data_IF_570181594922
#
_entry.id   IF_570181594922
#
_cell.length_a   1.000
_cell.length_b   1.000
_cell.length_c   1.000
_cell.angle_alpha   90.00
_cell.angle_beta   90.00
_cell.angle_gamma   90.00
#
_symmetry.space_group_name_H-M   'P 1'
#
loop_
_entity.id
_entity.type
_entity.pdbx_description
1 polymer ?
#
# COMPACT_ATOMS: atom_id res chain seq x y z
N UNK A 1 17.66 9.24 10.37
CA UNK A 1 16.09 8.98 9.46
C UNK A 1 15.59 8.68 11.42
N UNK A 2 14.16 8.12 10.75
CA UNK A 2 12.91 8.53 12.00
C UNK A 2 13.24 7.35 12.89
N UNK A 3 12.07 7.15 13.42
CA UNK A 3 12.13 5.91 14.59
C UNK A 3 11.23 4.72 14.02
N UNK A 4 12.50 3.76 14.28
CA UNK A 4 12.78 2.78 13.93
C UNK A 4 12.08 1.19 14.84
N UNK A 5 11.16 1.67 15.72
CA UNK A 5 10.54 0.74 16.79
C UNK A 5 9.71 -0.49 15.67
N UNK A 6 9.25 -1.54 16.97
CA UNK A 6 8.40 -2.07 16.50
C UNK A 6 7.16 -1.95 15.70
N UNK A 7 6.74 -0.95 15.15
CA UNK A 7 6.16 -0.32 14.79
C UNK A 7 6.50 0.01 13.12
N UNK A 8 7.81 -0.25 12.69
CA UNK A 8 8.57 0.17 11.43
C UNK A 8 9.24 -1.21 11.07
N UNK A 9 8.63 -2.02 11.03
CA UNK A 9 9.51 -3.24 10.38
C UNK A 9 10.34 -2.74 9.22
N UNK A 10 9.31 -2.51 7.85
CA UNK A 10 10.19 -2.57 6.52
C UNK A 10 11.68 -1.09 6.85
N UNK A 11 11.11 -0.10 7.80
CA UNK A 11 12.22 1.11 7.90
C UNK A 11 13.59 0.23 8.86
N UNK A 12 13.47 -0.93 9.95
CA UNK A 12 14.35 -1.54 10.57
C UNK A 12 15.12 -2.29 9.50
N UNK A 13 14.75 -3.21 8.62
CA UNK A 13 15.17 -4.22 6.97
C UNK A 13 15.72 -3.35 6.92
N UNK A 14 15.18 -2.01 5.81
CA UNK A 14 16.24 -1.43 5.45
C UNK A 14 17.21 -0.35 6.06
N UNK A 15 17.38 0.23 7.30
CA UNK A 15 18.27 0.53 8.02
C UNK A 15 19.35 -0.67 8.01
N UNK A 16 18.70 -2.04 8.86
CA UNK A 16 19.81 -2.67 9.05
C UNK A 16 20.74 -3.62 7.76
N UNK A 17 20.09 -3.68 6.58
CA UNK A 17 20.45 -3.80 5.03
C UNK A 17 21.95 -2.53 5.09
N UNK A 18 20.96 -1.31 4.75
CA UNK A 18 21.98 -0.42 4.79
C UNK A 18 23.54 -0.82 5.89
N UNK A 19 23.35 -0.41 6.91
CA UNK A 19 24.26 -0.77 7.97
C UNK A 19 25.23 -1.98 7.36
N UNK A 20 24.72 -3.28 7.26
CA UNK A 20 25.23 -4.55 6.56
C UNK A 20 26.31 -4.03 5.63
N UNK A 21 25.87 -3.06 4.45
CA UNK A 21 26.14 -2.50 3.14
C UNK A 21 27.30 -1.29 3.27
N UNK A 22 27.74 -1.09 4.97
CA UNK A 22 28.78 -0.56 5.52
C UNK A 22 28.17 1.05 5.00
N UNK A 23 27.11 1.60 4.95
CA UNK A 23 26.72 3.00 4.88
C UNK A 23 26.98 3.77 6.48
N UNK A 24 27.41 4.73 5.93
CA UNK A 24 27.46 6.02 7.23
C UNK A 24 25.89 6.31 8.06
N UNK A 25 25.62 5.73 8.60
CA UNK A 25 24.03 5.91 9.05
C UNK A 25 24.01 6.90 9.89
N UNK A 26 23.27 7.70 10.93
CA UNK A 26 22.67 8.38 11.75
C UNK A 26 21.10 7.93 12.11
N UNK A 27 21.53 6.73 13.03
CA UNK A 27 19.96 7.26 13.49
C UNK A 27 20.01 8.01 15.15
N UNK A 28 19.15 8.56 15.22
CA UNK A 28 18.59 9.02 16.48
C UNK A 28 17.38 9.94 16.94
N UNK A 29 17.18 10.28 17.79
CA UNK A 29 15.78 11.21 18.41
C UNK A 29 16.04 12.16 18.89
N UNK A 30 15.62 13.01 18.13
CA UNK A 30 15.65 14.54 18.66
C UNK A 30 14.97 15.60 18.62
N UNK A 31 14.50 17.01 19.33
CA UNK A 31 13.51 17.61 18.98
C UNK A 31 13.41 18.07 17.55
N UNK A 32 12.08 18.64 16.92
CA UNK A 32 11.24 18.55 15.73
C UNK A 32 12.81 20.16 15.52
N UNK A 33 13.26 20.89 15.96
CA UNK A 33 13.79 21.59 15.76
C UNK A 33 15.60 21.47 15.48
N UNK A 34 15.96 20.71 16.50
CA UNK A 34 17.47 19.70 16.51
C UNK A 34 17.02 18.72 14.86
N UNK A 35 15.97 18.48 14.62
CA UNK A 35 16.19 17.40 13.06
C UNK A 35 15.88 18.12 12.39
N UNK A 36 15.46 19.75 12.05
CA UNK A 36 15.47 20.31 10.86
C UNK A 36 17.37 20.46 10.58
N UNK A 37 17.62 21.01 11.86
CA UNK A 37 19.43 21.50 11.93
C UNK A 37 19.85 20.17 10.95
N UNK A 38 19.84 18.60 11.88
CA UNK A 38 20.01 17.61 11.13
C UNK A 38 20.16 17.38 9.79
N UNK A 39 18.64 17.48 9.34
CA UNK A 39 18.27 16.83 7.83
C UNK A 39 19.05 17.84 7.04
N UNK A 40 19.59 19.35 6.99
CA UNK A 40 19.83 20.17 6.69
C UNK A 40 21.49 20.33 6.44
N UNK A 41 22.63 19.80 7.40
CA UNK A 41 23.79 19.16 7.66
C UNK A 41 23.94 17.59 6.96
N UNK A 42 23.03 17.08 6.98
CA UNK A 42 23.00 15.74 5.95
C UNK A 42 23.46 15.36 4.84
N UNK A 43 23.88 14.64 4.17
CA UNK A 43 24.42 14.66 2.66
C UNK A 43 22.95 14.21 2.23
N UNK A 44 22.58 13.02 2.89
CA UNK A 44 20.95 12.45 2.56
C UNK A 44 20.35 12.72 3.35
N UNK A 45 18.79 12.87 3.78
CA UNK A 45 18.06 12.53 4.63
C UNK A 45 17.47 11.59 3.96
N UNK A 46 17.02 10.81 4.37
CA UNK A 46 16.50 9.03 4.24
C UNK A 46 15.02 8.90 5.22
N UNK A 47 13.80 9.09 4.71
CA UNK A 47 12.66 8.76 5.01
C UNK A 47 11.78 7.48 4.35
N UNK A 48 11.92 6.42 4.62
CA UNK A 48 11.32 5.09 4.69
C UNK A 48 10.09 5.30 4.94
N UNK A 49 8.99 5.56 4.17
CA UNK A 49 7.46 5.86 4.84
C UNK A 49 7.27 4.45 5.99
N UNK A 50 5.84 4.75 6.69
CA UNK A 50 5.21 3.43 7.40
C UNK A 50 4.64 2.59 6.35
N UNK A 51 3.75 3.42 5.45
CA UNK A 51 2.44 2.65 4.81
C UNK A 51 2.31 3.20 3.28
N UNK A 52 3.37 3.89 2.90
CA UNK A 52 3.18 4.42 1.55
C UNK A 52 2.52 5.92 1.65
N UNK A 53 3.15 6.26 3.05
CA UNK A 53 2.58 7.66 3.16
C UNK A 53 2.99 8.78 2.70
N UNK A 54 2.71 10.23 2.47
CA UNK A 54 3.35 11.59 2.52
C UNK A 54 3.45 12.09 4.00
N UNK A 55 4.17 11.76 4.91
CA UNK A 55 4.05 12.22 6.20
C UNK A 55 4.77 13.51 6.35
N UNK A 56 4.99 14.23 7.79
CA UNK A 56 5.62 15.33 8.00
C UNK A 56 7.08 15.62 7.94
N UNK A 57 7.83 14.22 7.58
CA UNK A 57 9.24 14.48 7.61
C UNK A 57 9.69 14.52 6.30
N UNK A 58 8.93 14.37 5.18
CA UNK A 58 8.79 14.99 3.73
C UNK A 58 8.99 16.42 4.19
N UNK A 59 7.81 17.22 4.52
CA UNK A 59 8.04 18.73 4.47
C UNK A 59 8.87 18.93 5.33
N UNK A 60 9.30 18.52 6.87
CA UNK A 60 10.38 19.15 7.60
C UNK A 60 11.84 18.69 7.06
N UNK A 61 11.67 18.08 6.15
CA UNK A 61 13.66 17.71 5.39
C UNK A 61 13.44 18.92 4.13
N UNK A 62 12.24 19.03 3.72
CA UNK A 62 12.20 20.23 2.69
C UNK A 62 12.35 21.16 2.59
N UNK A 63 11.54 21.56 4.10
CA UNK A 63 12.15 23.11 4.60
C UNK A 63 13.23 22.90 5.01
N UNK A 64 13.84 22.15 5.60
CA UNK A 64 15.49 22.71 6.17
C UNK A 64 16.22 22.86 5.41
N UNK A 65 15.86 22.39 3.71
CA UNK A 65 16.70 22.79 2.50
C UNK A 65 17.66 20.89 2.51
N UNK A 66 17.34 20.09 3.16
CA UNK A 66 18.05 18.81 3.11
C UNK A 66 17.41 18.07 1.83
N UNK A 67 18.74 17.46 1.37
CA UNK A 67 18.34 16.52 -0.13
C UNK A 67 17.70 15.01 0.71
N UNK A 68 16.62 15.22 0.10
CA UNK A 68 15.51 13.90 0.66
C UNK A 68 15.53 12.60 -0.36
N UNK A 69 15.77 11.53 -0.04
CA UNK A 69 15.32 10.50 -0.66
C UNK A 69 14.28 9.46 0.39
N UNK A 70 13.17 9.20 -0.14
CA UNK A 70 12.18 8.67 0.28
C UNK A 70 11.14 7.41 -0.79
N UNK A 71 10.62 6.66 -0.11
CA UNK A 71 9.95 5.62 -0.49
C UNK A 71 8.97 5.98 -1.92
N UNK A 72 8.41 5.24 -2.77
CA UNK A 72 8.03 5.84 -4.08
C UNK A 72 6.91 4.48 -3.53
N UNK A 73 5.72 5.87 -3.79
CA UNK A 73 4.48 5.47 -2.89
C UNK A 73 3.42 5.46 -4.06
N UNK A 74 2.47 5.17 -3.91
CA UNK A 74 0.89 4.85 -4.91
C UNK A 74 0.54 6.22 -5.57
N UNK A 75 0.28 6.52 -6.69
CA UNK A 75 -0.17 7.86 -7.52
C UNK A 75 -1.46 8.47 -6.45
N UNK A 76 -2.34 7.19 -6.03
CA UNK A 76 -3.50 7.94 -4.77
C UNK A 76 -2.90 8.08 -3.59
N UNK A 77 -2.05 7.81 -3.14
CA UNK A 77 -1.69 8.61 -1.85
C UNK A 77 -0.73 10.13 -2.07
N UNK A 78 -0.28 10.12 -3.59
CA UNK A 78 -0.09 11.55 -3.24
C UNK A 78 1.39 11.69 -4.19
N UNK A 79 2.04 10.86 -4.96
CA UNK A 79 3.30 10.54 -5.96
C UNK A 79 2.78 11.93 -6.64
N UNK A 80 3.96 12.10 -7.32
CA UNK A 80 4.40 13.66 -7.88
C UNK A 80 3.14 14.47 -7.98
N UNK A 81 1.76 14.54 -6.86
CA UNK A 81 1.16 15.53 -6.99
C UNK A 81 1.56 16.96 -6.25
N UNK A 82 2.82 16.60 -5.37
CA UNK A 82 2.77 17.97 -4.09
C UNK A 82 4.57 18.19 -4.36
N UNK A 83 5.14 17.03 -4.45
CA UNK A 83 6.63 17.00 -5.12
C UNK A 83 6.69 16.15 -5.99
N UNK A 84 7.81 16.55 -6.52
CA UNK A 84 7.96 15.49 -7.95
C UNK A 84 9.43 14.67 -7.47
N UNK A 85 9.20 13.63 -8.16
CA UNK A 85 11.06 12.90 -8.19
C UNK A 85 11.70 13.38 -9.38
N UNK A 86 12.95 13.62 -8.83
CA UNK A 86 14.23 14.29 -9.33
C UNK A 86 14.18 15.77 -9.54
N UNK A 87 12.96 16.16 -9.04
CA UNK A 87 13.21 18.13 -9.53
C UNK A 87 13.17 18.56 -7.79
N UNK A 88 12.03 17.70 -6.34
CA UNK A 88 12.04 18.59 -5.29
C UNK A 88 12.41 17.19 -4.37
N UNK A 89 12.80 16.03 -4.93
CA UNK A 89 13.16 15.23 -3.87
C UNK A 89 13.33 13.11 -4.79
N UNK A 90 14.01 12.81 -3.81
CA UNK A 90 14.00 10.96 -4.69
C UNK A 90 13.43 10.41 -4.01
N UNK A 91 12.94 9.35 -5.55
CA UNK A 91 11.80 8.22 -4.48
C UNK A 91 12.81 6.81 -4.79
N UNK A 92 12.12 5.93 -4.07
CA UNK A 92 13.01 4.67 -4.55
C UNK A 92 12.26 3.80 -3.89
N UNK A 93 12.13 2.47 -5.26
CA UNK A 93 11.28 1.41 -4.93
C UNK A 93 11.46 0.23 -4.40
N UNK A 94 13.39 0.00 -4.39
CA UNK A 94 13.34 -0.93 -2.86
C UNK A 94 14.73 -0.43 -2.19
N UNK A 95 15.46 -2.03 -1.84
CA UNK A 95 16.50 -1.80 -1.16
C UNK A 95 17.49 -1.49 -2.27
N UNK A 96 17.54 -2.62 -3.59
CA UNK A 96 18.79 -2.28 -4.44
C UNK A 96 18.69 -0.69 -5.19
N UNK A 97 17.45 -0.75 -5.50
CA UNK A 97 17.13 0.79 -5.89
C UNK A 97 17.80 2.10 -4.97
N UNK A 98 17.29 2.05 -3.52
CA UNK A 98 18.08 2.71 -2.75
C UNK A 98 19.45 2.74 -2.80
N UNK A 99 20.18 1.60 -2.39
CA UNK A 99 21.48 1.56 -2.84
C UNK A 99 22.07 2.29 -3.37
N UNK A 100 21.99 2.13 -4.70
CA UNK A 100 22.16 2.36 -5.96
C UNK A 100 21.75 4.22 -6.12
N UNK A 101 20.96 4.65 -5.44
CA UNK A 101 20.85 6.06 -5.63
C UNK A 101 21.80 6.89 -4.22
N UNK A 102 21.24 6.12 -3.04
CA UNK A 102 22.56 6.41 -2.13
C UNK A 102 24.17 6.85 -2.75
N UNK A 103 24.37 5.68 -3.29
CA UNK A 103 25.84 5.92 -3.89
C UNK A 103 26.25 6.87 -4.83
N UNK A 104 24.92 7.29 -5.72
CA UNK A 104 25.22 7.86 -6.57
C UNK A 104 25.18 9.58 -6.31
N UNK A 105 24.21 9.99 -5.19
CA UNK A 105 23.86 11.13 -4.99
C UNK A 105 25.41 11.45 -4.05
N UNK A 106 25.99 10.40 -3.55
CA UNK A 106 26.91 10.75 -2.40
C UNK A 106 28.45 10.85 -3.25
N UNK A 107 28.65 10.63 -4.84
CA UNK A 107 29.31 10.92 -5.58
C UNK A 107 28.78 11.98 -6.34
N UNK A 108 27.61 12.29 -6.52
CA UNK A 108 27.29 13.67 -7.39
C UNK A 108 26.26 14.53 -6.28
N UNK A 109 27.14 15.27 -5.44
CA UNK A 109 26.55 16.23 -4.42
C UNK A 109 26.02 17.60 -4.60
N UNK A 110 26.25 17.56 -6.50
CA UNK A 110 25.87 18.87 -6.65
C UNK A 110 24.68 18.98 -7.47
N UNK A 111 24.41 17.71 -8.18
CA UNK A 111 23.13 17.23 -8.74
C UNK A 111 22.19 17.38 -6.73
N UNK A 112 22.57 16.71 -6.34
CA UNK A 112 21.83 16.39 -4.82
C UNK A 112 21.34 17.73 -4.21
N UNK A 113 22.42 18.47 -4.13
CA UNK A 113 22.15 19.91 -4.00
C UNK A 113 20.90 20.82 -4.79
N UNK A 114 21.44 20.54 -5.71
CA UNK A 114 20.45 21.30 -6.96
C UNK A 114 18.95 20.75 -6.27
N UNK A 115 18.40 19.53 -6.50
CA UNK A 115 17.07 18.93 -6.21
C UNK A 115 16.50 19.47 -4.41
N UNK A 116 17.79 19.58 -3.58
CA UNK A 116 17.46 19.96 -2.08
C UNK A 116 17.19 21.49 -2.37
N UNK A 117 17.46 22.31 -2.93
CA UNK A 117 17.34 23.51 -3.04
C UNK A 117 16.31 24.04 -4.26
N UNK A 118 15.71 23.07 -5.09
CA UNK A 118 14.31 23.21 -5.86
C UNK A 118 13.04 22.48 -5.05
N UNK A 119 13.33 21.51 -4.33
CA UNK A 119 12.63 21.31 -2.94
C UNK A 119 12.02 22.01 -1.53
N UNK A 120 13.47 23.07 -1.39
CA UNK A 120 12.67 23.72 -0.47
C UNK A 120 12.51 24.88 -0.79
N UNK A 121 12.48 25.24 -2.57
CA UNK A 121 12.08 26.86 -3.01
C UNK A 121 10.61 25.91 -2.92
N UNK A 122 9.92 24.75 -3.71
CA UNK A 122 9.06 24.36 -3.75
C UNK A 122 7.46 24.38 -2.62
N UNK A 123 8.59 23.92 -1.31
CA UNK A 123 8.17 24.12 0.00
C UNK A 123 7.75 25.29 0.32
N UNK A 124 8.40 26.26 0.68
CA UNK A 124 8.33 27.59 1.11
C UNK A 124 7.10 28.28 -0.05
N UNK A 125 7.32 27.68 -1.57
CA UNK A 125 6.09 28.68 -1.74
C UNK A 125 4.92 28.07 -1.88
N UNK A 126 4.35 27.02 -1.91
CA UNK A 126 3.19 26.29 -2.28
C UNK A 126 3.07 25.41 -0.87
N UNK A 127 3.39 25.07 0.18
CA UNK A 127 3.54 24.32 0.95
C UNK A 127 3.85 24.52 2.56
N UNK A 128 4.13 25.73 2.53
CA UNK A 128 4.51 26.97 4.29
C UNK A 128 3.17 26.48 5.08
N UNK A 129 3.36 26.88 6.21
CA UNK A 129 2.10 26.89 7.34
C UNK A 129 1.12 27.55 6.88
N UNK A 130 1.85 28.99 6.62
CA UNK A 130 1.42 30.22 6.03
C UNK A 130 0.37 30.14 4.65
N UNK A 131 0.83 29.58 3.74
CA UNK A 131 0.10 29.25 2.55
C UNK A 131 -1.00 27.85 3.12
N UNK A 132 -1.19 26.68 3.69
CA UNK A 132 -1.45 25.93 4.07
C UNK A 132 -2.52 26.57 4.89
N UNK A 133 -2.41 27.34 6.20
CA UNK A 133 -3.84 27.83 7.09
C UNK A 133 -4.53 28.81 6.15
N UNK A 134 -3.75 29.96 4.86
CA UNK A 134 -4.44 30.65 3.94
C UNK A 134 -5.63 29.43 3.29
N UNK A 135 -5.07 28.39 2.53
CA UNK A 135 -6.16 27.43 1.69
C UNK A 135 -6.93 26.92 2.55
N UNK A 136 -6.69 26.53 4.38
CA UNK A 136 -7.70 25.95 4.99
C UNK A 136 -9.10 26.94 5.02
N UNK A 137 -8.50 28.26 5.51
CA UNK A 137 -9.65 29.10 5.71
C UNK A 137 -11.07 29.81 4.43
N UNK A 138 -9.99 29.39 3.10
CA UNK A 138 -10.73 29.52 1.84
C UNK A 138 -11.82 28.48 2.06
N UNK A 139 -11.11 27.38 2.33
CA UNK A 139 -12.01 26.09 2.64
C UNK A 139 -13.15 26.45 3.35
N UNK A 140 -13.05 26.58 4.49
CA UNK A 140 -13.44 27.09 5.66
C UNK A 140 -14.94 27.89 5.31
N UNK A 141 -14.29 29.28 5.08
CA UNK A 141 -15.45 30.18 4.55
C UNK A 141 -15.66 30.53 3.29
N UNK A 142 -15.21 30.05 2.42
CA UNK A 142 -15.32 30.49 1.21
C UNK A 142 -16.17 29.05 0.32
N UNK A 143 -16.12 28.15 0.83
CA UNK A 143 -15.89 26.65 -0.19
C UNK A 143 -15.12 26.33 -0.85
N UNK A 144 -13.85 27.40 -1.07
CA UNK A 144 -12.61 27.14 -2.03
C UNK A 144 -11.88 25.90 -1.79
N UNK A 145 -11.91 24.91 -2.42
CA UNK A 145 -11.27 23.52 -2.66
C UNK A 145 -10.16 23.88 -3.57
N UNK A 146 -8.46 23.80 -2.70
CA UNK A 146 -7.47 23.81 -4.13
C UNK A 146 -7.54 23.03 -4.62
N UNK A 147 -7.65 22.53 -5.97
CA UNK A 147 -7.91 21.39 -6.95
C UNK A 147 -7.09 20.17 -6.78
N UNK A 148 -5.49 20.08 -6.16
CA UNK A 148 -4.84 19.39 -5.48
C UNK A 148 -5.20 18.50 -4.61
N UNK A 149 -6.03 18.67 -3.69
CA UNK A 149 -7.32 18.64 -2.36
C UNK A 149 -8.50 17.99 -2.93
N UNK A 150 -9.04 18.29 -4.30
CA UNK A 150 -10.38 17.83 -4.50
C UNK A 150 -10.49 15.94 -4.67
N UNK A 151 -11.14 15.22 -3.49
CA UNK A 151 -10.77 14.03 -3.45
C UNK A 151 -11.33 13.69 -4.63
N UNK A 152 -12.48 14.32 -5.45
CA UNK A 152 -13.38 14.08 -6.51
C UNK A 152 -13.01 13.78 -7.55
N UNK A 153 -11.73 14.40 -7.87
CA UNK A 153 -10.22 13.45 -8.66
C UNK A 153 -10.44 11.67 -8.71
N UNK A 154 -10.22 11.26 -7.23
CA UNK A 154 -10.41 9.90 -7.53
C UNK A 154 -11.50 9.50 -7.73
N UNK A 155 -11.66 8.32 -8.64
CA UNK A 155 -12.80 7.78 -8.95
C UNK A 155 -13.42 6.67 -7.55
N UNK A 156 -12.65 6.25 -7.02
CA UNK A 156 -12.96 5.72 -5.65
C UNK A 156 -13.47 6.57 -4.90
N UNK A 157 -13.43 7.73 -4.71
CA UNK A 157 -14.27 8.75 -4.03
C UNK A 157 -14.87 9.45 -4.63
N UNK A 158 -16.05 8.83 -5.69
CA UNK A 158 -17.50 9.26 -6.62
C UNK A 158 -17.72 7.78 -6.90
N UNK A 159 -17.27 6.68 -7.09
CA UNK A 159 -18.03 5.61 -7.15
C UNK A 159 -17.97 4.30 -5.77
N UNK A 160 -18.81 5.63 -5.09
CA UNK A 160 -19.07 4.64 -3.42
C UNK A 160 -20.60 3.42 -3.93
N UNK A 161 -20.32 1.91 -3.56
CA UNK A 161 -21.82 1.27 -3.38
C UNK A 161 -22.38 1.73 -3.05
N UNK A 162 -24.01 2.02 -2.90
CA UNK A 162 -25.11 2.41 -1.79
C UNK A 162 -25.46 1.33 -0.77
N UNK A 163 -24.55 0.88 0.02
CA UNK A 163 -24.76 0.47 1.14
C UNK A 163 -24.71 0.87 2.42
N UNK A 164 -25.44 -0.25 3.55
CA UNK A 164 -25.48 0.42 4.44
C UNK A 164 -24.21 0.31 5.25
N UNK A 165 -23.96 1.02 6.45
CA UNK A 165 -23.09 1.42 7.72
C UNK A 165 -22.43 0.01 7.42
N UNK A 166 -23.17 -1.10 7.86
CA UNK A 166 -22.75 -2.49 8.19
C UNK A 166 -21.62 -2.50 7.29
N UNK A 167 -21.91 -3.00 5.84
CA UNK A 167 -21.27 -3.30 4.74
C UNK A 167 -19.85 -2.11 4.46
N UNK A 168 -19.82 -1.06 4.75
CA UNK A 168 -18.81 -0.30 4.67
C UNK A 168 -17.66 -0.68 6.17
N UNK A 169 -18.60 -0.76 7.08
CA UNK A 169 -17.28 -1.41 8.25
C UNK A 169 -16.44 -2.37 7.95
N UNK A 170 -17.39 -3.68 7.37
CA UNK A 170 -17.29 -4.66 6.72
C UNK A 170 -15.94 -4.77 5.99
N UNK A 171 -16.00 -3.96 4.94
CA UNK A 171 -15.04 -2.95 4.02
C UNK A 171 -13.97 -2.73 4.66
N UNK A 172 -14.39 -2.01 5.63
CA UNK A 172 -12.87 -1.04 6.64
C UNK A 172 -12.07 -2.29 7.02
N UNK A 173 -12.67 -3.25 8.05
CA UNK A 173 -12.29 -4.48 8.76
C UNK A 173 -11.22 -5.12 7.91
N UNK A 174 -11.78 -6.05 6.29
CA UNK A 174 -11.16 -6.48 5.52
C UNK A 174 -9.67 -5.57 5.46
N UNK A 175 -9.68 -4.52 5.14
CA UNK A 175 -8.65 -3.46 4.84
C UNK A 175 -7.72 -3.48 5.73
N UNK A 176 -7.74 -2.68 6.78
CA UNK A 176 -7.51 -3.04 7.85
C UNK A 176 -6.59 -4.26 8.40
N UNK A 177 -7.41 -5.40 8.17
CA UNK A 177 -6.79 -6.78 8.46
C UNK A 177 -5.48 -6.58 7.09
N UNK A 178 -5.34 -6.37 6.02
CA UNK A 178 -4.97 -6.87 5.13
C UNK A 178 -4.01 -5.80 4.84
N UNK A 179 -4.09 -4.56 5.62
CA UNK A 179 -2.84 -3.48 5.54
C UNK A 179 -1.94 -3.74 7.15
N UNK A 180 -2.24 -4.61 7.75
CA UNK A 180 -1.99 -5.13 8.93
C UNK A 180 -0.86 -5.75 8.76
N UNK A 181 -0.94 -6.53 7.51
CA UNK A 181 -0.52 -7.88 7.36
C UNK A 181 1.04 -7.06 6.55
N UNK A 182 0.56 -6.35 5.46
CA UNK A 182 1.54 -5.24 4.43
C UNK A 182 2.09 -4.62 5.32
N UNK A 183 1.72 -4.20 6.74
CA UNK A 183 3.08 -3.13 7.62
C UNK A 183 4.56 -4.13 7.58
N UNK A 184 4.01 -5.68 7.35
CA UNK A 184 4.92 -6.54 7.70
C UNK A 184 5.85 -7.39 6.83
N UNK A 185 5.09 -7.67 5.96
CA UNK A 185 5.36 -8.42 4.55
C UNK A 185 5.22 -7.56 3.73
N UNK A 186 6.87 -7.47 2.95
CA UNK A 186 7.00 -6.51 1.78
C UNK A 186 6.29 -6.33 0.35
N UNK A 187 6.16 -7.64 0.05
CA UNK A 187 5.81 -8.24 -1.39
C UNK A 187 4.13 -9.43 -0.81
N UNK A 188 3.30 -8.87 0.10
CA UNK A 188 2.57 -9.31 -0.23
C UNK A 188 1.16 -9.83 -1.30
N UNK A 189 1.17 -10.89 -1.86
CA UNK A 189 0.68 -11.51 -2.76
C UNK A 189 -0.80 -12.01 -2.59
N UNK A 190 -2.04 -11.13 -2.93
CA UNK A 190 -3.47 -11.35 -3.01
C UNK A 190 -4.15 -11.61 -4.36
N UNK A 191 -4.57 -12.32 -4.19
CA UNK A 191 -5.59 -13.06 -5.49
C UNK A 191 -6.83 -12.94 -5.13
N UNK A 192 -7.99 -11.99 -5.85
CA UNK A 192 -9.34 -12.37 -5.98
C UNK A 192 -9.72 -12.52 -6.71
N UNK A 193 -10.52 -13.98 -6.77
CA UNK A 193 -11.16 -14.81 -7.61
C UNK A 193 -12.71 -14.42 -6.95
N UNK A 194 -13.00 -13.30 -7.38
CA UNK A 194 -14.25 -12.88 -7.36
C UNK A 194 -14.90 -11.51 -8.23
N UNK A 195 -16.26 -11.67 -8.92
CA UNK A 195 -16.32 -10.80 -9.60
C UNK A 195 -17.33 -9.49 -8.59
N UNK A 196 -17.67 -9.77 -7.21
CA UNK A 196 -18.39 -9.23 -7.07
C UNK A 196 -17.27 -8.28 -6.28
N UNK A 197 -15.96 -7.99 -5.69
CA UNK A 197 -15.47 -7.45 -4.68
C UNK A 197 -14.74 -6.46 -5.13
N UNK A 198 -14.73 -5.77 -6.35
CA UNK A 198 -14.13 -4.41 -7.42
C UNK A 198 -13.94 -3.42 -6.20
N UNK A 199 -14.73 -3.45 -5.06
CA UNK A 199 -14.71 -2.27 -4.35
C UNK A 199 -13.24 -1.90 -3.37
N UNK A 200 -12.92 -3.90 -2.32
CA UNK A 200 -11.59 -3.67 -1.80
C UNK A 200 -10.78 -3.90 -2.70
N UNK A 201 -10.75 -4.37 -3.69
CA UNK A 201 -9.76 -4.43 -5.09
C UNK A 201 -9.29 -2.79 -5.17
N UNK A 202 -9.94 -1.82 -5.41
CA UNK A 202 -10.08 -0.41 -5.70
C UNK A 202 -9.56 0.27 -4.40
N UNK A 203 -9.64 -0.25 -3.00
CA UNK A 203 -8.75 0.66 -1.77
C UNK A 203 -7.62 0.33 -2.23
N UNK A 204 -7.44 -1.53 -2.23
CA UNK A 204 -5.88 -1.90 -1.83
C UNK A 204 -5.16 -1.73 -3.11
N UNK A 205 -5.17 -0.55 -3.84
CA UNK A 205 -4.19 -0.08 -5.13
C UNK A 205 -3.77 1.19 -4.13
N UNK A 206 -3.94 1.37 -2.90
CA UNK A 206 -3.15 2.29 -2.25
C UNK A 206 -2.02 1.89 -1.61
N UNK A 207 -1.89 0.65 -1.15
CA UNK A 207 -0.27 0.19 -0.73
C UNK A 207 0.30 -0.13 -1.80
N UNK A 208 1.25 0.19 -1.38
CA UNK A 208 2.87 0.35 -2.45
C UNK A 208 3.78 -0.63 -2.62
N UNK A 209 3.39 -1.86 -1.88
CA UNK A 209 4.22 -3.03 -2.31
C UNK A 209 2.70 -4.22 -2.00
N UNK A 210 1.84 -4.06 -2.49
CA UNK A 210 0.74 -5.15 -2.43
C UNK A 210 0.74 -5.68 -3.99
N UNK A 211 0.73 -6.95 -4.47
CA UNK A 211 0.71 -7.05 -5.86
C UNK A 211 -0.54 -7.85 -5.69
N UNK A 212 -1.04 -6.89 -6.25
CA UNK A 212 -2.83 -7.70 -6.49
C UNK A 212 -3.33 -8.35 -8.02
N UNK A 213 -3.78 -9.46 -7.55
CA UNK A 213 -4.10 -10.31 -8.99
C UNK A 213 -5.59 -10.70 -8.86
N UNK A 214 -6.19 -10.34 -9.81
CA UNK A 214 -7.68 -11.09 -9.96
C UNK A 214 -8.07 -11.81 -11.13
N UNK A 215 -8.77 -12.51 -11.04
CA UNK A 215 -9.40 -13.99 -12.01
C UNK A 215 -11.01 -13.51 -12.17
N UNK A 216 -11.30 -12.92 -13.26
CA UNK A 216 -12.47 -13.21 -13.78
C UNK A 216 -13.13 -14.93 -13.46
N UNK A 217 -14.82 -15.06 -13.60
CA UNK A 217 -14.90 -16.40 -13.26
C UNK A 217 -15.57 -17.19 -14.70
N UNK A 218 -15.50 -16.49 -15.31
CA UNK A 218 -16.39 -16.50 -16.47
C UNK A 218 -15.70 -16.80 -17.76
N UNK A 219 -14.86 -17.65 -18.02
CA UNK A 219 -14.38 -18.33 -19.15
C UNK A 219 -12.95 -19.28 -18.81
N UNK A 220 -13.13 -19.99 -19.99
CA UNK A 220 -12.18 -21.50 -20.46
C UNK A 220 -10.76 -20.95 -20.56
N UNK A 221 -10.95 -19.75 -21.40
CA UNK A 221 -9.45 -18.71 -21.48
C UNK A 221 -10.00 -17.08 -21.16
N UNK A 222 -9.51 -17.17 -19.97
CA UNK A 222 -9.32 -16.09 -18.98
C UNK A 222 -8.55 -15.23 -19.20
N UNK A 223 -8.57 -13.81 -19.87
CA UNK A 223 -7.42 -12.78 -20.18
C UNK A 223 -7.73 -11.46 -19.19
N UNK A 224 -6.20 -11.45 -19.68
CA UNK A 224 -5.66 -10.47 -18.79
C UNK A 224 -5.84 -8.69 -19.08
N UNK A 225 -6.42 -8.65 -17.91
CA UNK A 225 -6.82 -6.91 -18.03
C UNK A 225 -5.90 -6.02 -16.83
N UNK A 226 -5.22 -4.61 -17.44
CA UNK A 226 -4.42 -3.76 -15.98
C UNK A 226 -5.73 -3.07 -15.82
N UNK A 227 -5.56 -2.70 -14.77
CA UNK A 227 -5.95 -1.72 -14.16
C UNK A 227 -5.22 -1.13 -13.05
N UNK A 228 -4.72 -0.12 -13.44
CA UNK A 228 -4.00 1.17 -13.01
C UNK A 228 -2.67 0.63 -12.12
N UNK A 229 -1.54 0.27 -13.25
CA UNK A 229 -0.04 0.14 -13.17
C UNK A 229 0.30 -0.94 -11.89
N UNK A 230 -1.03 -1.48 -11.15
CA UNK A 230 -0.63 -1.96 -9.55
C UNK A 230 -1.39 -2.96 -9.36
N UNK A 231 -1.85 -3.85 -10.30
CA UNK A 231 -3.23 -5.07 -10.53
C UNK A 231 -2.79 -5.81 -11.42
N UNK A 232 -2.76 -6.93 -11.69
CA UNK A 232 -2.43 -7.91 -12.63
C UNK A 232 -3.39 -8.89 -12.83
N UNK A 233 -3.72 -9.10 -13.94
CA UNK A 233 -5.18 -10.05 -14.08
C UNK A 233 -3.95 -11.62 -14.46
N UNK A 234 -5.18 -12.57 -14.07
CA UNK A 234 -4.52 -13.73 -13.47
C UNK A 234 -5.59 -14.85 -14.09
N UNK A 235 -4.76 -15.76 -14.70
CA UNK A 235 -5.29 -16.81 -15.49
C UNK A 235 -5.10 -18.04 -14.78
N UNK A 236 -5.99 -18.93 -14.53
CA UNK A 236 -5.93 -19.75 -13.57
C UNK A 236 -5.84 -21.01 -14.60
N UNK A 237 -4.81 -21.77 -15.07
CA UNK A 237 -4.79 -22.90 -15.24
C UNK A 237 -4.07 -23.90 -15.14
N UNK A 238 -4.35 -25.51 -15.36
CA UNK A 238 -4.23 -26.74 -14.68
C UNK A 238 -2.68 -26.61 -14.28
N UNK A 239 -1.52 -25.93 -15.14
CA UNK A 239 -0.23 -25.93 -14.81
C UNK A 239 0.37 -25.11 -14.19
N UNK A 240 -0.25 -23.75 -13.51
CA UNK A 240 0.02 -22.94 -12.54
C UNK A 240 0.17 -23.37 -11.14
N UNK A 241 0.96 -23.86 -11.05
CA UNK A 241 1.37 -24.05 -9.76
C UNK A 241 2.78 -23.28 -9.39
N UNK A 242 3.40 -22.77 -9.93
CA UNK A 242 4.67 -21.87 -9.74
C UNK A 242 4.14 -20.32 -8.99
N UNK A 243 2.99 -19.44 -9.08
CA UNK A 243 2.32 -18.76 -8.65
C UNK A 243 1.92 -18.85 -7.51
N UNK A 244 2.64 -18.29 -6.35
CA UNK A 244 2.07 -18.41 -4.77
C UNK A 244 1.79 -16.92 -4.74
N UNK A 245 0.29 -17.25 -4.25
CA UNK A 245 -0.11 -15.80 -3.77
C UNK A 245 -0.34 -16.30 -1.70
N UNK A 246 -0.30 -15.03 -0.91
CA UNK A 246 -0.44 -15.11 0.36
C UNK A 246 -1.65 -15.35 1.03
N UNK A 247 -2.92 -14.45 -0.05
CA UNK A 247 -4.30 -14.15 0.49
C UNK A 247 -4.77 -14.35 -0.68
N UNK A 248 -6.25 -15.31 -0.86
CA UNK A 248 -6.81 -14.89 -2.04
C UNK A 248 -8.31 -14.34 -0.70
N UNK A 249 -8.86 -13.81 -1.83
CA UNK A 249 -10.30 -13.31 -1.70
C UNK A 249 -11.10 -13.54 -2.35
N UNK A 250 -12.43 -14.66 -2.00
CA UNK A 250 -12.85 -15.46 -2.69
C UNK A 250 -14.39 -15.11 -2.31
N UNK A 251 -15.14 -15.44 -3.60
CA UNK A 251 -16.77 -15.28 -2.99
C UNK A 251 -17.64 -16.20 -3.25
N UNK A 252 -18.82 -16.72 -3.28
CA UNK A 252 -19.30 -18.04 -3.39
C UNK A 252 -19.67 -18.75 -5.00
N UNK A 253 -19.75 -17.61 -5.86
CA UNK A 253 -18.86 -17.72 -7.75
C UNK A 253 -17.73 -18.78 -7.57
N UNK A 254 -17.08 -18.50 -6.72
CA UNK A 254 -15.33 -19.21 -6.52
C UNK A 254 -15.80 -20.67 -6.57
N UNK A 255 -17.00 -21.11 -5.52
CA UNK A 255 -16.85 -22.45 -5.29
C UNK A 255 -17.96 -23.01 -6.42
N UNK A 256 -18.77 -22.64 -6.86
CA UNK A 256 -19.04 -23.00 -8.30
C UNK A 256 -17.98 -23.35 -9.71
N UNK A 257 -16.83 -22.93 -9.49
CA UNK A 257 -15.94 -23.29 -10.59
C UNK A 257 -14.93 -24.00 -9.95
N UNK A 258 -15.21 -25.68 -10.69
CA UNK A 258 -13.99 -26.77 -9.95
C UNK A 258 -12.19 -26.21 -10.46
N UNK A 259 -12.00 -25.79 -11.62
CA UNK A 259 -11.09 -24.90 -11.92
C UNK A 259 -10.66 -23.92 -10.60
N UNK A 260 -11.26 -23.60 -10.06
CA UNK A 260 -10.66 -22.38 -9.16
C UNK A 260 -10.83 -23.23 -7.65
N UNK A 261 -11.82 -23.69 -7.34
CA UNK A 261 -11.16 -25.10 -6.09
C UNK A 261 -10.16 -25.82 -5.98
N UNK A 262 -9.97 -26.56 -7.34
CA UNK A 262 -8.72 -27.14 -7.54
C UNK A 262 -7.43 -26.18 -7.28
N UNK A 263 -7.13 -25.07 -7.89
CA UNK A 263 -6.43 -23.92 -7.82
C UNK A 263 -5.90 -23.72 -6.32
N UNK A 264 -7.27 -23.52 -5.50
CA UNK A 264 -6.64 -23.19 -4.44
C UNK A 264 -6.53 -24.57 -3.44
N UNK A 265 -6.83 -25.27 -3.33
CA UNK A 265 -6.34 -26.87 -2.82
C UNK A 265 -5.06 -26.81 -3.24
N UNK A 266 -4.11 -26.97 -4.45
CA UNK A 266 -2.40 -26.60 -4.73
C UNK A 266 -1.94 -26.01 -5.18
N UNK A 267 -2.25 -24.15 -4.64
CA UNK A 267 -1.34 -23.34 -4.90
C UNK A 267 -1.39 -22.99 -2.90
N UNK A 268 -1.76 -23.66 -2.09
CA UNK A 268 -1.31 -23.65 -0.64
C UNK A 268 -1.68 -22.60 0.00
N UNK A 269 -2.41 -21.25 -0.97
CA UNK A 269 -2.76 -19.98 -0.29
C UNK A 269 -2.82 -20.35 1.22
N UNK A 270 -2.03 -18.96 1.77
CA UNK A 270 -1.98 -18.77 3.77
C UNK A 270 -3.40 -18.51 4.18
N UNK A 271 -4.31 -17.92 3.62
CA UNK A 271 -5.22 -16.98 4.06
C UNK A 271 -6.25 -17.01 2.79
N UNK A 272 -7.45 -17.36 3.46
CA UNK A 272 -8.57 -17.10 2.56
C UNK A 272 -9.47 -16.14 3.59
N UNK A 273 -9.87 -15.09 2.51
CA UNK A 273 -11.20 -14.04 2.88
C UNK A 273 -12.09 -13.83 2.09
N UNK A 274 -13.13 -13.61 2.81
CA UNK A 274 -14.75 -14.14 2.27
C UNK A 274 -14.76 -12.29 1.73
N UNK A 275 -15.54 -12.38 0.50
CA UNK A 275 -15.67 -10.86 -0.14
C UNK A 275 -17.17 -10.60 0.58
N UNK A 276 -17.94 -12.05 0.31
CA UNK A 276 -19.23 -11.42 0.87
C UNK A 276 -19.99 -10.00 1.17
N UNK A 277 -20.61 -9.51 -0.01
CA UNK A 277 -21.33 -8.03 -0.48
C UNK A 277 -22.62 -8.98 -0.85
N UNK A 278 -22.75 -10.03 -1.70
CA UNK A 278 -23.91 -10.16 -1.89
C UNK A 278 -24.70 -11.15 -0.17
N UNK A 279 -25.65 -10.14 -0.24
CA UNK A 279 -27.01 -10.64 0.69
C UNK A 279 -27.04 -12.29 0.49
N UNK A 280 -26.47 -13.12 1.30
CA UNK A 280 -26.72 -14.67 1.40
C UNK A 280 -27.54 -14.28 2.13
N UNK A 281 -28.56 -14.02 2.04
CA UNK A 281 -29.96 -14.07 2.93
C UNK A 281 -30.06 -15.28 4.03
N UNK A 282 -29.60 -16.21 3.49
CA UNK A 282 -29.56 -17.23 3.61
C UNK A 282 -28.32 -18.42 4.63
N UNK A 283 -28.80 -18.23 5.88
CA UNK A 283 -27.41 -18.29 6.66
C UNK A 283 -27.20 -19.83 6.47
N UNK A 284 -28.12 -20.97 5.73
CA UNK A 284 -27.81 -22.56 4.80
C UNK A 284 -26.45 -22.42 4.24
N UNK A 285 -26.19 -20.88 3.14
CA UNK A 285 -25.55 -20.76 2.16
C UNK A 285 -24.13 -20.49 2.80
N UNK A 286 -24.10 -19.60 3.86
CA UNK A 286 -22.62 -19.61 4.26
C UNK A 286 -22.29 -20.55 5.06
N UNK A 287 -22.77 -21.57 5.90
CA UNK A 287 -22.76 -22.79 6.29
C UNK A 287 -22.05 -23.72 5.65
N UNK A 288 -22.80 -23.65 4.11
CA UNK A 288 -21.56 -24.18 3.01
C UNK A 288 -20.80 -23.82 2.56
N UNK A 289 -20.42 -22.85 2.53
CA UNK A 289 -19.27 -21.73 1.97
C UNK A 289 -18.11 -22.41 2.64
N UNK A 290 -18.77 -22.19 4.44
CA UNK A 290 -17.59 -22.25 5.12
C UNK A 290 -16.49 -23.84 5.15
N UNK A 291 -17.78 -24.63 5.59
CA UNK A 291 -17.93 -26.16 5.01
C UNK A 291 -16.81 -27.02 3.91
N UNK A 292 -17.08 -26.06 2.73
CA UNK A 292 -16.34 -26.24 1.63
C UNK A 292 -14.77 -25.99 2.00
N UNK A 293 -14.68 -24.72 2.51
CA UNK A 293 -13.60 -24.31 2.45
C UNK A 293 -12.74 -24.87 3.69
N UNK A 294 -13.39 -25.30 4.68
CA UNK A 294 -12.55 -26.42 6.33
C UNK A 294 -12.45 -27.34 5.20
N UNK A 295 -12.90 -28.10 4.24
CA UNK A 295 -13.02 -29.62 3.49
C UNK A 295 -11.55 -29.36 2.54
N UNK A 296 -11.26 -28.01 2.14
CA UNK A 296 -9.31 -27.66 1.42
C UNK A 296 -8.53 -28.03 2.56
N UNK A 297 -9.06 -27.73 3.93
CA UNK A 297 -7.88 -28.12 4.99
C UNK A 297 -7.68 -26.45 5.65
N UNK A 298 -8.58 -25.71 5.41
CA UNK A 298 -8.59 -24.51 6.11
C UNK A 298 -9.00 -24.40 7.63
N UNK A 299 -9.04 -23.48 8.44
CA UNK A 299 -9.52 -23.30 9.60
C UNK A 299 -10.09 -21.70 10.18
N UNK A 300 -11.31 -21.68 10.49
CA UNK A 300 -11.60 -20.19 10.71
C UNK A 300 -10.81 -19.87 11.72
N UNK A 301 -10.64 -18.47 11.78
CA UNK A 301 -10.12 -17.60 12.73
C UNK A 301 -10.86 -16.44 12.60
N UNK A 302 -11.78 -15.81 13.74
CA UNK A 302 -12.32 -14.13 13.85
C UNK A 302 -11.00 -13.67 14.33
N UNK A 303 -11.52 -12.53 13.07
CA UNK A 303 -10.75 -11.05 13.44
C UNK A 303 -11.88 -10.26 13.65
N UNK A 304 -11.70 -8.67 13.81
CA UNK A 304 -12.90 -7.59 14.02
C UNK A 304 -13.80 -7.59 13.34
N UNK A 305 -15.12 -8.43 13.74
CA UNK A 305 -15.96 -8.39 12.21
C UNK A 305 -16.23 -9.08 11.05
N UNK A 306 -15.03 -10.00 11.10
CA UNK A 306 -15.81 -11.18 10.17
C UNK A 306 -13.83 -12.42 10.13
N UNK A 307 -14.12 -13.44 9.50
CA UNK A 307 -13.53 -14.64 9.43
C UNK A 307 -12.69 -14.42 8.27
N UNK A 308 -11.08 -14.82 8.87
CA UNK A 308 -10.57 -15.20 7.67
C UNK A 308 -10.05 -16.70 8.30
N UNK A 309 -9.90 -17.40 7.47
CA UNK A 309 -9.55 -18.91 7.20
C UNK A 309 -7.61 -19.52 7.01
N UNK A 310 -7.63 -20.33 7.90
CA UNK A 310 -5.65 -20.07 7.92
C UNK A 310 -5.50 -21.54 6.77
N UNK A 311 -4.65 -21.69 6.52
CA UNK A 311 -4.22 -22.87 5.93
C UNK A 311 -3.98 -23.81 6.90
N UNK A 312 -4.07 -25.06 7.26
CA UNK A 312 -3.60 -25.65 8.05
C UNK A 312 -2.27 -26.48 8.06
N UNK A 313 -0.93 -25.76 8.39
CA UNK A 313 -0.26 -26.35 8.77
C UNK A 313 0.45 -27.76 8.83
N UNK A 314 -0.11 -28.77 7.45
CA UNK A 314 0.35 -30.06 8.13
C UNK A 314 1.74 -29.93 8.20
N UNK A 315 2.73 -30.29 9.96
CA UNK A 315 3.73 -30.63 10.28
C UNK A 315 4.38 -32.03 9.30
#
# INVERSE_FOLDING_TARGET
VGQAGRFHPNRRFLLDCLNRDNFSLLETQSSQEQACIIYAKSKITLNPSMMGDINLRVFEALSAGGFLITDDISPQAGKNQIFRDGDHLVLFEDYEDLKCKIKYYLDNPSEALKIAQQGYSEFWANHSPEVKKKQLMKLVFEGEIPPLYDGRCDRRSTVFPIETKDSLFKRIQKYEYLQSIHRVKENLRILFLTVSNQYLLSDLVDLPRLDVSYSSLLSKDLRIAHVSDQTTAFVIEKENNDFLFDIAVVGWDTFQCEISTDYIKRSKIEQIILSNEKKLNDLSQVDHLECQIQNLGYTPLQHDGFTVYHLNITS
#
